data_IF_226992864857
#
_entry.id   IF_226992864857
#
_cell.length_a   1.000
_cell.length_b   1.000
_cell.length_c   1.000
_cell.angle_alpha   90.00
_cell.angle_beta   90.00
_cell.angle_gamma   90.00
#
_symmetry.space_group_name_H-M   'P 1'
#
loop_
_entity.id
_entity.type
_entity.pdbx_description
1 polymer ?
#
# COMPACT_ATOMS: atom_id res chain seq x y z
N UNK A 1 -22.12 9.06 1.42
CA UNK A 1 -21.45 8.23 2.18
C UNK A 1 -20.14 9.48 1.41
N UNK A 2 -19.14 9.39 2.93
CA UNK A 2 -17.88 10.41 2.19
C UNK A 2 -16.65 9.29 1.97
N UNK A 3 -15.58 9.43 0.67
CA UNK A 3 -14.91 9.02 0.38
C UNK A 3 -13.71 9.70 0.37
N UNK A 4 -12.63 9.09 0.76
CA UNK A 4 -11.22 9.26 0.47
C UNK A 4 -10.64 8.70 0.14
N UNK A 5 -9.49 9.10 -0.66
CA UNK A 5 -8.22 8.45 -1.19
C UNK A 5 -7.31 8.06 0.08
N UNK A 6 -7.40 6.90 -0.27
CA UNK A 6 -6.43 6.06 1.02
C UNK A 6 -5.24 5.02 0.38
N UNK A 7 -5.43 5.28 -0.96
CA UNK A 7 -4.16 5.15 -2.02
C UNK A 7 -3.93 6.18 -2.88
N UNK A 8 -3.36 6.64 -2.48
CA UNK A 8 -2.64 7.78 -3.91
C UNK A 8 -1.69 8.52 -3.48
N UNK A 9 -0.70 7.97 -4.94
CA UNK A 9 0.57 8.75 -5.57
C UNK A 9 1.02 10.39 -5.46
N UNK A 10 2.36 10.96 -5.06
CA UNK A 10 2.30 12.31 -5.19
C UNK A 10 3.11 12.24 -6.26
N UNK A 11 4.06 13.45 -6.50
CA UNK A 11 5.59 14.05 -7.69
C UNK A 11 6.02 13.07 -6.61
N UNK A 12 6.04 12.62 -5.74
CA UNK A 12 7.35 11.83 -4.90
C UNK A 12 7.34 10.44 -5.61
N UNK A 13 6.22 9.83 -6.09
CA UNK A 13 6.48 8.74 -6.67
C UNK A 13 7.30 8.86 -8.00
N UNK A 14 8.36 9.16 -8.28
CA UNK A 14 9.25 9.25 -9.37
C UNK A 14 9.15 8.25 -10.31
N UNK A 15 8.50 9.12 -11.40
CA UNK A 15 8.21 8.54 -13.33
C UNK A 15 7.19 8.00 -13.04
N UNK A 16 6.67 7.91 -11.98
CA UNK A 16 5.07 7.67 -12.00
C UNK A 16 3.69 8.56 -11.68
N UNK A 17 3.88 8.89 -10.24
CA UNK A 17 2.73 10.26 -9.65
C UNK A 17 3.01 11.70 -10.41
N UNK A 18 2.24 12.15 -10.61
CA UNK A 18 1.80 13.35 -11.39
C UNK A 18 1.27 14.03 -10.52
N UNK A 19 0.52 14.13 -9.13
CA UNK A 19 0.01 14.48 -8.49
C UNK A 19 0.65 15.62 -7.28
N UNK A 20 0.69 16.67 -7.44
CA UNK A 20 1.02 17.60 -7.02
C UNK A 20 0.37 17.58 -5.28
N UNK A 21 1.12 17.55 -4.32
CA UNK A 21 0.73 18.07 -2.69
C UNK A 21 -0.24 18.91 -2.53
N UNK A 22 -0.13 20.09 -2.95
CA UNK A 22 -0.97 21.31 -3.01
C UNK A 22 -2.33 21.21 -3.76
N UNK A 23 -2.11 20.48 -4.82
CA UNK A 23 -3.30 20.29 -5.86
C UNK A 23 -4.74 18.90 -5.53
N UNK A 24 -3.98 17.85 -4.61
CA UNK A 24 -4.42 17.25 -4.36
C UNK A 24 -5.20 17.31 -2.99
N UNK A 25 -4.89 18.25 -1.98
CA UNK A 25 -5.41 19.10 -0.79
C UNK A 25 -6.12 19.74 -1.32
N UNK A 26 -6.27 20.55 -2.56
CA UNK A 26 -7.25 21.25 -2.76
C UNK A 26 -8.08 20.77 -3.22
N UNK A 27 -8.22 19.69 -4.29
CA UNK A 27 -9.39 18.54 -4.71
C UNK A 27 -9.93 18.16 -3.77
N UNK A 28 -9.46 17.30 -2.96
CA UNK A 28 -9.60 16.49 -1.39
C UNK A 28 -10.49 17.79 -1.14
N UNK A 29 -10.30 18.80 -1.02
CA UNK A 29 -11.29 20.16 0.25
C UNK A 29 -12.51 20.48 -1.04
N UNK A 30 -11.85 20.39 -2.14
CA UNK A 30 -13.04 20.98 -3.12
C UNK A 30 -14.81 19.99 -3.24
N UNK A 31 -13.84 18.10 -3.21
CA UNK A 31 -14.78 17.20 -3.39
C UNK A 31 -15.45 17.06 -2.22
N UNK A 32 -15.04 17.42 -0.83
CA UNK A 32 -15.59 17.79 0.60
C UNK A 32 -14.85 15.90 1.36
N UNK A 33 -13.76 15.65 0.96
CA UNK A 33 -13.09 14.53 1.37
C UNK A 33 -13.07 14.73 2.79
N UNK A 34 -13.36 13.94 3.85
CA UNK A 34 -12.35 14.07 5.28
C UNK A 34 -11.05 13.70 5.59
N UNK A 35 -10.68 12.70 4.44
CA UNK A 35 -9.21 13.02 4.55
C UNK A 35 -8.74 12.45 3.35
N UNK A 36 -7.40 12.78 2.91
CA UNK A 36 -6.45 12.04 1.64
C UNK A 36 -5.23 11.74 2.75
N UNK A 37 -4.72 10.36 1.89
CA UNK A 37 -3.36 9.63 1.91
C UNK A 37 -2.46 10.23 1.19
N UNK A 38 -0.97 10.00 1.64
CA UNK A 38 0.21 9.83 0.37
C UNK A 38 1.09 8.43 0.89
N UNK A 39 0.89 7.50 -0.34
CA UNK A 39 1.03 6.35 -0.32
C UNK A 39 2.39 6.09 -1.60
N UNK A 40 3.17 6.97 -1.62
CA UNK A 40 4.63 7.39 -2.62
C UNK A 40 5.22 5.64 -2.55
N UNK A 41 5.81 5.44 -3.56
CA UNK A 41 6.62 3.81 -3.95
C UNK A 41 7.90 4.16 -3.29
N UNK A 42 7.51 3.37 -1.65
CA UNK A 42 8.97 2.58 -1.37
C UNK A 42 9.36 4.36 -0.87
N UNK A 43 8.81 4.93 -0.17
CA UNK A 43 9.77 6.22 -0.03
C UNK A 43 8.53 6.92 1.03
N UNK A 44 8.92 8.06 2.06
CA UNK A 44 8.36 9.35 3.01
C UNK A 44 8.95 10.33 2.77
N UNK A 45 9.76 10.66 1.16
CA UNK A 45 10.19 11.51 0.96
C UNK A 45 9.25 12.77 1.19
N UNK A 46 8.13 13.08 0.41
CA UNK A 46 6.53 13.64 0.26
C UNK A 46 6.19 13.81 1.79
N UNK A 47 6.24 13.04 2.62
CA UNK A 47 5.44 13.38 3.96
C UNK A 47 5.64 14.57 5.13
N UNK A 48 6.91 14.92 5.01
CA UNK A 48 6.99 16.64 5.72
C UNK A 48 6.17 17.43 4.72
N UNK A 49 6.22 17.67 3.34
CA UNK A 49 5.16 18.68 2.87
C UNK A 49 3.85 18.34 2.85
N UNK A 50 3.18 17.37 3.03
CA UNK A 50 2.16 16.97 3.05
C UNK A 50 1.26 17.46 4.31
N UNK A 51 1.78 16.94 5.25
CA UNK A 51 1.67 17.07 6.62
C UNK A 51 1.48 18.86 6.96
N UNK A 52 3.00 19.60 6.54
CA UNK A 52 2.85 21.03 6.41
C UNK A 52 1.86 21.72 5.41
N UNK A 53 0.99 20.92 4.23
CA UNK A 53 0.62 21.33 3.37
C UNK A 53 -0.79 21.06 4.18
N UNK A 54 -1.32 20.26 4.51
CA UNK A 54 -2.75 20.02 5.34
C UNK A 54 -3.08 20.68 6.39
N UNK A 55 -2.20 22.08 6.74
CA UNK A 55 -2.32 22.97 7.68
C UNK A 55 -3.04 23.69 7.38
N UNK A 56 -3.23 23.88 6.08
CA UNK A 56 -3.74 25.09 5.37
C UNK A 56 -5.02 24.70 5.06
N UNK A 57 -5.96 23.49 5.20
CA UNK A 57 -6.60 22.69 4.61
C UNK A 57 -7.50 22.91 5.63
N UNK A 58 -8.51 23.03 6.49
CA UNK A 58 -9.12 23.01 7.72
C UNK A 58 -10.34 22.23 7.25
N UNK A 59 -10.36 20.78 7.90
CA UNK A 59 -11.32 19.40 7.66
C UNK A 59 -10.93 18.55 6.50
N UNK A 60 -9.75 18.26 5.76
CA UNK A 60 -9.11 17.23 4.93
C UNK A 60 -7.82 16.69 6.31
N UNK A 61 -8.32 15.64 6.93
CA UNK A 61 -7.34 14.90 7.54
C UNK A 61 -6.10 14.35 6.96
N UNK A 62 -4.76 14.47 6.92
CA UNK A 62 -3.45 13.71 5.95
C UNK A 62 -3.58 12.14 6.95
N UNK A 63 -3.23 11.96 6.04
CA UNK A 63 -2.97 10.35 6.27
C UNK A 63 -1.53 9.57 5.94
N UNK A 64 -0.79 9.37 6.77
CA UNK A 64 0.51 9.33 6.00
C UNK A 64 0.74 7.27 6.20
N UNK A 65 1.57 7.06 4.77
CA UNK A 65 1.49 5.80 4.01
C UNK A 65 2.86 5.65 3.60
N UNK A 66 2.73 3.96 2.79
CA UNK A 66 3.77 4.09 1.96
C UNK A 66 3.56 2.43 1.27
N UNK A 67 3.53 2.93 -0.29
CA UNK A 67 3.51 1.77 -1.24
C UNK A 67 4.98 0.62 -1.15
N UNK A 68 4.90 -0.11 -0.74
CA UNK A 68 6.35 -0.49 -0.44
C UNK A 68 6.84 -1.74 -1.46
N UNK A 69 7.79 -1.87 -1.91
CA UNK A 69 8.13 -3.24 -2.37
C UNK A 69 8.29 -4.60 -2.18
N UNK A 70 7.83 -5.68 -2.34
CA UNK A 70 8.11 -6.61 -1.14
C UNK A 70 8.45 -7.63 -1.70
N UNK A 71 9.53 -8.30 -1.19
CA UNK A 71 9.77 -9.35 -1.84
C UNK A 71 10.34 -10.54 -0.87
N UNK A 72 11.05 -11.93 -1.51
CA UNK A 72 11.16 -13.05 -0.98
C UNK A 72 12.39 -12.29 0.29
N UNK A 73 13.53 -11.99 -0.40
CA UNK A 73 14.87 -11.90 0.27
C UNK A 73 15.48 -10.29 -0.16
N UNK A 74 15.46 -9.67 0.88
CA UNK A 74 16.13 -7.93 0.12
C UNK A 74 17.08 -8.00 0.01
N UNK A 75 18.11 -9.04 0.45
CA UNK A 75 19.46 -9.08 0.31
C UNK A 75 19.74 -9.70 -0.90
N UNK A 76 19.01 -10.10 -1.77
CA UNK A 76 19.46 -10.60 -2.89
C UNK A 76 19.49 -9.56 -3.77
N UNK A 77 20.59 -9.42 -4.88
CA UNK A 77 21.02 -8.81 -5.13
C UNK A 77 21.81 -9.17 -6.45
N UNK A 78 21.51 -10.30 -7.33
CA UNK A 78 21.99 -10.93 -8.25
C UNK A 78 20.68 -11.46 -8.78
N UNK A 79 20.19 -11.43 -9.88
CA UNK A 79 19.47 -12.15 -10.56
C UNK A 79 19.81 -12.60 -12.17
N UNK A 80 19.02 -13.70 -12.76
CA UNK A 80 19.35 -14.18 -13.89
C UNK A 80 18.64 -14.35 -14.56
N UNK A 81 18.51 -14.83 -16.14
CA UNK A 81 17.23 -14.82 -17.38
C UNK A 81 16.09 -15.21 -16.37
N UNK A 82 16.63 -16.58 -15.26
CA UNK A 82 15.08 -17.57 -15.11
C UNK A 82 14.94 -16.87 -13.53
N UNK A 83 15.83 -16.22 -12.99
CA UNK A 83 15.15 -15.71 -11.72
C UNK A 83 15.53 -14.54 -11.64
N UNK A 84 14.33 -13.79 -11.87
CA UNK A 84 14.44 -12.23 -11.92
C UNK A 84 13.90 -11.96 -10.48
N UNK A 85 14.04 -10.12 -10.33
CA UNK A 85 13.75 -9.80 -8.90
C UNK A 85 12.01 -9.74 -9.16
N UNK A 86 11.44 -10.38 -8.15
CA UNK A 86 10.04 -10.84 -8.00
C UNK A 86 9.36 -9.81 -7.15
N UNK A 87 8.91 -8.57 -7.47
CA UNK A 87 8.48 -7.51 -6.37
C UNK A 87 7.20 -7.62 -6.67
N UNK A 88 6.36 -7.86 -5.24
CA UNK A 88 4.87 -6.63 -5.14
C UNK A 88 5.02 -5.76 -4.14
N UNK A 89 3.67 -5.39 -4.54
CA UNK A 89 3.14 -3.57 -3.90
C UNK A 89 2.93 -4.51 -2.59
N UNK A 90 2.51 -3.12 -1.79
CA UNK A 90 2.29 -3.38 -0.32
C UNK A 90 1.86 -2.19 0.32
N UNK A 91 0.84 -1.88 0.47
CA UNK A 91 0.02 -0.82 1.49
C UNK A 91 0.36 -0.79 2.83
N UNK A 92 0.95 0.16 3.14
CA UNK A 92 0.88 0.49 4.76
C UNK A 92 0.31 1.46 5.32
N UNK A 93 -0.48 1.86 6.24
CA UNK A 93 -1.24 2.82 6.68
C UNK A 93 -0.75 3.19 8.17
N UNK A 94 -0.23 4.68 8.14
CA UNK A 94 0.08 4.67 9.80
C UNK A 94 -1.33 4.92 10.93
N UNK A 95 -1.53 3.80 11.44
CA UNK A 95 -2.63 4.12 12.74
C UNK A 95 -2.88 5.24 13.64
N UNK A 96 -1.55 5.15 13.98
CA UNK A 96 -0.60 5.87 15.03
C UNK A 96 0.51 6.51 15.44
N UNK A 97 1.30 7.17 16.16
CA UNK A 97 2.71 7.24 16.43
C UNK A 97 3.54 6.32 16.11
N UNK A 98 3.47 5.34 16.99
CA UNK A 98 4.23 4.09 16.91
C UNK A 98 3.91 3.43 15.25
N UNK A 99 3.33 3.24 14.56
CA UNK A 99 2.98 2.83 13.45
C UNK A 99 3.73 4.03 12.12
N UNK A 100 4.09 5.36 12.61
CA UNK A 100 4.76 6.34 11.71
C UNK A 100 6.25 5.65 11.80
N UNK A 101 6.23 5.71 13.39
CA UNK A 101 8.11 5.25 13.34
C UNK A 101 7.85 3.90 12.92
N UNK A 102 7.67 2.99 13.02
CA UNK A 102 7.65 1.60 11.74
C UNK A 102 7.47 1.78 10.25
N UNK A 103 6.55 2.79 10.04
CA UNK A 103 6.91 3.09 8.88
C UNK A 103 8.30 3.64 7.96
N UNK A 104 8.88 5.01 9.29
CA UNK A 104 10.30 5.44 8.84
C UNK A 104 11.06 4.27 8.94
N UNK A 105 10.64 3.24 9.48
CA UNK A 105 11.94 2.03 10.18
C UNK A 105 11.82 1.32 8.68
N UNK A 106 10.90 0.67 8.25
CA UNK A 106 10.54 -0.13 6.98
C UNK A 106 11.16 0.37 5.66
N UNK A 107 10.80 1.64 5.47
CA UNK A 107 11.71 2.69 4.68
C UNK A 107 13.33 2.71 4.52
N UNK A 108 13.26 2.92 5.51
CA UNK A 108 15.04 3.42 5.97
C UNK A 108 15.45 1.78 5.67
N UNK A 109 15.23 0.80 6.43
CA UNK A 109 15.67 -0.29 6.31
C UNK A 109 15.60 -0.83 4.65
N UNK A 110 14.67 -0.96 4.24
CA UNK A 110 14.14 -0.48 2.32
C UNK A 110 15.37 -0.62 1.30
N UNK A 111 15.81 0.81 2.02
CA UNK A 111 16.85 1.71 1.58
C UNK A 111 18.46 1.44 1.66
N UNK A 112 18.71 1.32 2.82
CA UNK A 112 19.38 0.67 3.19
C UNK A 112 20.31 -0.80 3.04
N UNK A 113 19.45 -1.69 2.96
CA UNK A 113 19.44 -3.06 3.21
C UNK A 113 18.79 -3.58 1.93
N UNK A 114 17.71 -3.12 1.14
CA UNK A 114 16.82 -4.09 0.38
C UNK A 114 16.99 -2.66 -1.36
N UNK A 115 17.76 -2.08 -1.07
CA UNK A 115 18.22 -1.80 -2.36
C UNK A 115 18.50 -2.39 -3.68
N UNK A 116 17.92 -2.51 -4.69
CA UNK A 116 17.99 -2.77 -6.19
C UNK A 116 18.05 -2.16 -7.30
N UNK A 117 18.50 -1.66 -7.82
CA UNK A 117 18.25 -0.84 -8.95
C UNK A 117 17.78 0.49 -8.32
N UNK A 118 16.51 0.80 -8.96
CA UNK A 118 15.83 2.21 -7.91
C UNK A 118 14.77 1.29 -7.17
N UNK A 119 14.93 0.27 -6.35
CA UNK A 119 13.88 -0.43 -5.76
C UNK A 119 14.06 -0.46 -4.83
N UNK A 120 13.32 0.40 -3.17
CA UNK A 120 13.91 0.08 -1.87
C UNK A 120 13.03 -0.71 -1.58
N UNK A 121 13.39 -2.23 -1.20
CA UNK A 121 12.64 -3.60 -1.36
C UNK A 121 12.90 -4.10 0.16
N UNK A 122 11.61 -4.62 0.98
CA UNK A 122 10.87 -4.99 2.24
C UNK A 122 10.85 -6.60 2.47
N UNK A 123 10.65 -7.57 3.08
CA UNK A 123 10.56 -8.39 3.25
C UNK A 123 9.74 -8.82 4.27
N UNK A 124 8.89 -9.97 4.24
CA UNK A 124 7.73 -10.40 5.15
C UNK A 124 8.67 -10.08 6.80
N UNK A 125 10.00 -10.81 6.64
CA UNK A 125 10.24 -10.53 7.98
C UNK A 125 10.40 -9.40 8.75
N UNK A 126 10.66 -8.18 8.03
CA UNK A 126 10.31 -7.08 8.47
C UNK A 126 8.79 -6.69 8.69
N UNK A 127 8.31 -7.36 8.23
CA UNK A 127 6.63 -6.82 8.74
C UNK A 127 6.81 -6.98 9.92
N UNK A 128 6.91 -8.72 10.00
CA UNK A 128 7.01 -9.13 11.25
C UNK A 128 7.22 -8.15 12.17
N UNK A 129 8.37 -7.31 12.36
CA UNK A 129 9.30 -6.68 13.47
C UNK A 129 8.68 -5.17 13.92
N UNK A 130 8.25 -4.93 12.50
CA UNK A 130 7.62 -3.49 12.56
C UNK A 130 5.66 -2.96 12.22
N UNK A 131 4.95 -3.93 12.12
CA UNK A 131 3.51 -4.11 11.69
C UNK A 131 3.09 -3.19 12.58
N UNK A 132 3.51 -3.37 14.23
CA UNK A 132 2.51 -2.77 15.22
C UNK A 132 2.29 -1.25 14.69
N UNK A 133 0.81 -0.76 15.41
CA UNK A 133 0.22 0.32 15.12
C UNK A 133 0.29 0.73 13.69
N UNK A 134 0.22 -0.51 12.25
CA UNK A 134 0.21 -0.12 10.73
C UNK A 134 -1.02 -0.74 10.46
N UNK A 135 -1.96 -0.36 9.35
CA UNK A 135 -3.01 -0.65 9.01
C UNK A 135 -2.24 -1.23 7.55
N UNK A 136 -2.71 -2.50 7.12
CA UNK A 136 -2.31 -2.96 5.68
C UNK A 136 -3.85 -3.43 4.54
N UNK A 137 -3.62 -3.52 3.66
CA UNK A 137 -4.43 -3.73 2.59
C UNK A 137 -4.22 -4.42 1.76
N UNK A 138 -4.87 -5.85 0.43
CA UNK A 138 -4.88 -5.82 -0.25
C UNK A 138 -3.92 -5.41 -0.76
N UNK A 139 -4.12 -4.31 -1.03
CA UNK A 139 -3.31 -3.49 -1.85
C UNK A 139 -3.87 -3.67 -3.29
N UNK A 140 -2.86 -3.11 -4.61
CA UNK A 140 -3.33 -3.09 -5.52
C UNK A 140 -2.97 -4.24 -6.48
N UNK A 141 -3.28 -4.63 -7.88
CA UNK A 141 -3.35 -6.16 -8.78
C UNK A 141 -1.83 -6.45 -8.73
N UNK A 142 -0.50 -5.45 -8.61
CA UNK A 142 0.69 -5.85 -8.39
C UNK A 142 1.19 -6.44 -6.86
N UNK A 143 -0.04 -6.36 -5.99
CA UNK A 143 0.11 -6.51 -4.33
C UNK A 143 0.11 -8.43 -4.85
N UNK A 144 0.76 -9.55 -3.67
CA UNK A 144 0.76 -10.78 -2.96
C UNK A 144 -0.59 -11.10 -3.51
N UNK A 145 -1.74 -10.88 -2.74
CA UNK A 145 -2.33 -11.71 -2.05
C UNK A 145 -3.29 -11.38 -4.00
N UNK A 146 -3.37 -10.28 -4.48
CA UNK A 146 -4.09 -10.35 -6.21
C UNK A 146 -3.38 -11.22 -7.11
N UNK A 147 -1.82 -11.30 -6.99
CA UNK A 147 -1.36 -11.99 -8.19
C UNK A 147 -1.15 -13.49 -7.95
N UNK A 148 -1.61 -13.50 -6.34
CA UNK A 148 -1.94 -15.19 -6.23
C UNK A 148 -3.24 -15.78 -6.50
N UNK A 149 -4.02 -14.54 -6.44
CA UNK A 149 -5.45 -15.08 -7.25
C UNK A 149 -5.33 -15.27 -9.04
N UNK A 150 -4.41 -14.48 -9.35
CA UNK A 150 -4.46 -14.43 -11.27
C UNK A 150 -3.54 -15.55 -11.45
N UNK A 151 -2.29 -15.92 -10.92
CA UNK A 151 -1.46 -16.71 -11.11
C UNK A 151 -1.11 -18.11 -10.50
N UNK A 152 -1.88 -18.36 -9.55
CA UNK A 152 -1.73 -19.63 -8.41
C UNK A 152 -2.93 -19.88 -8.17
N UNK A 153 -3.52 -20.97 -7.54
CA UNK A 153 -4.48 -21.45 -7.07
C UNK A 153 -5.28 -21.28 -6.03
N UNK A 154 -6.33 -20.73 -5.59
CA UNK A 154 -7.44 -20.46 -4.37
C UNK A 154 -6.75 -20.60 -3.24
N UNK A 155 -6.25 -21.94 -3.04
CA UNK A 155 -5.78 -22.12 -1.67
C UNK A 155 -4.66 -21.68 -1.15
N UNK A 156 -3.57 -21.46 -2.80
CA UNK A 156 -2.36 -20.45 -2.26
C UNK A 156 -3.01 -18.94 -1.71
N UNK A 157 -3.76 -19.03 -2.52
CA UNK A 157 -4.09 -16.93 -2.55
C UNK A 157 -4.82 -16.91 -0.98
N UNK A 158 -5.75 -17.85 -0.47
CA UNK A 158 -6.08 -17.29 0.78
C UNK A 158 -5.09 -17.88 1.98
N UNK A 159 -4.07 -18.94 1.82
CA UNK A 159 -3.34 -18.63 2.52
C UNK A 159 -2.10 -17.86 2.45
N UNK A 160 -2.11 -16.61 1.66
CA UNK A 160 -1.24 -15.78 1.25
C UNK A 160 -2.11 -14.30 2.27
N UNK A 161 -3.55 -14.28 1.79
CA UNK A 161 -4.17 -13.60 2.74
C UNK A 161 -4.32 -14.06 4.62
N UNK A 162 -4.51 -15.28 4.43
CA UNK A 162 -4.78 -15.49 6.14
C UNK A 162 -3.48 -15.01 6.56
N UNK A 163 -2.11 -15.28 6.04
CA UNK A 163 -0.94 -14.92 6.43
C UNK A 163 -0.93 -13.22 7.06
N UNK A 164 -1.62 -12.23 5.68
CA UNK A 164 -1.52 -10.99 6.36
C UNK A 164 -2.81 -10.43 7.27
N UNK A 165 -3.69 -11.57 6.99
CA UNK A 165 -4.82 -11.07 8.31
C UNK A 165 -4.64 -11.47 9.63
N UNK A 166 -3.47 -13.12 9.93
CA UNK A 166 -3.53 -13.35 10.70
C UNK A 166 -1.98 -12.40 11.50
N UNK A 167 -1.49 -11.57 11.11
CA UNK A 167 -0.90 -10.50 11.45
C UNK A 167 -1.27 -9.03 12.04
N UNK A 168 -2.46 -8.55 11.19
CA UNK A 168 -3.14 -7.34 11.36
C UNK A 168 -3.94 -7.34 11.78
N UNK A 169 -5.34 -8.19 12.04
CA UNK A 169 -6.26 -8.64 12.70
C UNK A 169 -7.18 -7.59 11.58
N UNK A 170 -7.82 -7.36 12.77
CA UNK A 170 -8.94 -6.28 12.47
C UNK A 170 -8.45 -4.99 11.59
N UNK A 171 -6.94 -4.64 11.90
CA UNK A 171 -5.99 -3.67 10.70
C UNK A 171 -5.53 -3.98 9.70
N UNK A 172 -6.19 -5.23 9.32
CA UNK A 172 -6.02 -5.78 7.87
C UNK A 172 -7.30 -5.31 7.01
N UNK A 173 -7.43 -4.78 5.88
CA UNK A 173 -8.43 -4.61 4.94
C UNK A 173 -8.11 -5.08 3.81
N UNK A 174 -9.60 -5.20 3.35
CA UNK A 174 -9.69 -5.82 1.37
C UNK A 174 -9.54 -4.31 0.71
N UNK A 175 -8.73 -4.05 -0.19
CA UNK A 175 -8.91 -3.09 -0.80
C UNK A 175 -9.74 -3.20 -2.39
N UNK A 176 -10.33 -3.16 -3.07
CA UNK A 176 -11.25 -3.16 -4.43
C UNK A 176 -10.69 -1.79 -5.22
N UNK A 177 -9.98 -2.24 -6.04
CA UNK A 177 -9.77 -1.11 -6.76
C UNK A 177 -10.78 -0.88 -8.25
N UNK A 178 -11.40 -0.41 -9.24
CA UNK A 178 -12.54 -0.32 -9.91
C UNK A 178 -11.75 -0.01 -11.19
N UNK A 179 -10.59 -0.39 -11.77
CA UNK A 179 -10.25 -0.32 -13.09
C UNK A 179 -10.50 -1.33 -14.42
N UNK A 180 -10.90 -0.86 -15.46
CA UNK A 180 -12.02 -1.36 -16.72
C UNK A 180 -11.03 -2.46 -17.35
N UNK A 181 -10.26 -3.55 -16.54
CA UNK A 181 -9.67 -4.55 -16.90
C UNK A 181 -9.51 -5.65 -16.54
N UNK A 182 -9.78 -7.08 -17.04
CA UNK A 182 -10.43 -7.90 -17.21
C UNK A 182 -9.92 -9.19 -15.65
N UNK A 183 -8.49 -8.88 -15.27
CA UNK A 183 -7.64 -9.19 -14.15
C UNK A 183 -8.30 -8.15 -12.85
N UNK A 184 -9.05 -7.11 -13.11
CA UNK A 184 -9.04 -6.74 -11.85
C UNK A 184 -10.74 -7.28 -11.45
N UNK A 185 -11.42 -7.48 -12.21
CA UNK A 185 -12.74 -7.85 -12.01
C UNK A 185 -13.03 -9.20 -11.35
N UNK A 186 -11.54 -10.22 -11.76
CA UNK A 186 -11.58 -11.35 -11.31
C UNK A 186 -11.07 -11.58 -9.93
N UNK A 187 -9.86 -10.45 -9.61
CA UNK A 187 -9.78 -9.95 -8.22
C UNK A 187 -11.08 -9.39 -6.97
N UNK A 188 -11.43 -8.72 -7.09
CA UNK A 188 -12.75 -8.39 -7.04
C UNK A 188 -13.59 -9.17 -6.76
N UNK A 189 -13.83 -10.00 -7.64
CA UNK A 189 -14.74 -11.05 -7.36
C UNK A 189 -14.12 -12.53 -5.99
N UNK A 190 -13.42 -12.82 -6.37
CA UNK A 190 -12.30 -13.48 -5.04
C UNK A 190 -12.04 -12.85 -3.94
N UNK A 191 -11.84 -11.18 -4.04
CA UNK A 191 -11.19 -10.65 -2.50
C UNK A 191 -12.86 -10.19 -1.75
N UNK A 192 -14.07 -10.19 -2.75
CA UNK A 192 -15.44 -9.68 -2.18
C UNK A 192 -15.81 -11.12 -0.96
N UNK A 193 -15.36 -12.57 -1.80
CA UNK A 193 -15.86 -13.91 -1.22
C UNK A 193 -15.08 -13.91 -0.38
N UNK A 194 -13.32 -13.34 -0.22
CA UNK A 194 -12.63 -13.44 1.00
C UNK A 194 -13.22 -12.36 2.08
N UNK A 195 -13.66 -11.38 1.92
CA UNK A 195 -14.00 -10.78 2.87
C UNK A 195 -15.56 -11.51 4.02
N UNK A 196 -16.26 -11.78 2.49
CA UNK A 196 -17.40 -12.53 3.72
C UNK A 196 -17.14 -13.32 4.36
N UNK A 197 -16.18 -14.54 3.84
CA UNK A 197 -15.89 -15.79 4.86
C UNK A 197 -14.77 -15.61 6.24
N UNK A 198 -14.13 -14.52 5.90
CA UNK A 198 -13.25 -14.03 6.89
C UNK A 198 -13.50 -12.82 7.61
N UNK A 199 -15.01 -12.31 7.51
CA UNK A 199 -15.54 -10.95 7.72
C UNK A 199 -14.78 -10.13 8.00
N UNK A 200 -13.66 -9.81 7.33
CA UNK A 200 -12.89 -8.01 6.62
C UNK A 200 -13.58 -7.46 6.31
N UNK A 201 -13.15 -6.28 6.52
CA UNK A 201 -13.55 -4.81 5.75
C UNK A 201 -12.80 -4.59 4.62
N UNK A 202 -13.64 -4.34 3.82
CA UNK A 202 -13.58 -3.63 2.82
C UNK A 202 -13.46 -1.90 2.76
N UNK A 203 -12.48 -1.54 1.27
CA UNK A 203 -12.49 -0.42 1.53
C UNK A 203 -11.93 0.18 -0.03
N UNK A 204 -12.69 1.33 -0.53
CA UNK A 204 -12.80 1.05 -2.23
C UNK A 204 -11.29 2.43 -2.44
N UNK A 205 -10.50 2.31 -3.16
CA UNK A 205 -9.41 2.93 -3.61
C UNK A 205 -9.48 3.19 -5.35
N UNK A 206 -8.64 4.10 -5.81
CA UNK A 206 -8.51 4.21 -7.16
C UNK A 206 -6.89 4.04 -7.51
N UNK A 207 -5.98 3.95 -6.29
CA UNK A 207 -4.47 3.93 -6.50
C UNK A 207 -4.40 5.10 -7.79
N UNK A 208 -4.56 6.19 -6.94
CA UNK A 208 -4.09 7.74 -8.04
C UNK A 208 -2.67 7.70 -8.24
N UNK A 209 -2.54 8.37 -9.29
CA UNK A 209 -0.90 8.86 -9.79
C UNK A 209 -0.95 10.24 -10.13
#
# INVERSE_FOLDING_TARGET
>A
MKFSHLHCHTQYSWLDGAASISKLFKKAAADGMPAVAITDHGNMFGVFDFVAEASKHSGVKPIVGCEFYLVDDRHQKTFSKDKKDKRFHQLFLAKNAEGYRNLVKLCSLGFIEGMYSKYPRIEKALVLQYHKGLIATTCCIGASVPQAILHKSEAEAKKEFEWWLNIFGEDYYIELQRHNIKEQIKINETLIRFAKEYNVKMIASNDSH
#
